data_IF_773988593665
#
_entry.id   IF_773988593665
#
_cell.length_a   1.000
_cell.length_b   1.000
_cell.length_c   1.000
_cell.angle_alpha   90.00
_cell.angle_beta   90.00
_cell.angle_gamma   90.00
#
_symmetry.space_group_name_H-M   'P 1'
#
loop_
_entity.id
_entity.type
_entity.pdbx_description
1 polymer ?
#
# COMPACT_ATOMS: atom_id res chain seq x y z
N UNK A 1 0.31 17.43 -20.94
CA UNK A 1 0.90 16.73 -19.49
C UNK A 1 -0.28 16.03 -18.86
N UNK A 2 -0.12 15.04 -18.20
CA UNK A 2 -1.24 14.06 -17.94
C UNK A 2 -1.10 13.76 -16.26
N UNK A 3 -2.16 14.43 -15.88
CA UNK A 3 -1.92 14.41 -14.30
C UNK A 3 -2.90 13.81 -13.11
N UNK A 4 -2.49 13.30 -11.83
CA UNK A 4 -3.69 12.87 -11.37
C UNK A 4 -3.75 13.35 -10.14
N UNK A 5 -5.10 13.96 -9.59
CA UNK A 5 -5.33 14.93 -8.56
C UNK A 5 -6.24 13.72 -7.40
N UNK A 6 -6.08 13.71 -6.12
CA UNK A 6 -6.70 13.26 -5.11
C UNK A 6 -6.96 14.23 -4.38
N UNK A 7 -8.76 14.13 -3.54
CA UNK A 7 -9.40 14.89 -2.93
C UNK A 7 -10.08 14.03 -1.85
N UNK A 8 -9.67 14.88 -0.52
CA UNK A 8 -10.33 14.30 0.39
C UNK A 8 -10.80 15.55 1.35
N UNK A 9 -12.12 15.47 1.85
CA UNK A 9 -12.47 16.62 2.37
C UNK A 9 -14.12 16.03 3.24
N UNK A 10 -14.25 16.96 4.13
CA UNK A 10 -15.98 16.65 4.79
C UNK A 10 -16.95 17.27 3.08
N UNK A 11 -17.71 16.18 3.15
CA UNK A 11 -18.73 16.48 2.09
C UNK A 11 -19.70 17.44 2.39
N UNK A 12 -19.42 18.56 1.47
CA UNK A 12 -20.63 19.61 1.28
C UNK A 12 -20.82 19.65 -0.43
N UNK A 13 -21.93 20.84 -0.82
CA UNK A 13 -22.29 20.93 -2.04
C UNK A 13 -20.97 21.97 -2.81
N UNK A 14 -21.01 21.89 -4.08
CA UNK A 14 -20.25 22.40 -4.72
C UNK A 14 -18.51 22.08 -4.89
N UNK A 15 -18.28 20.73 -3.96
CA UNK A 15 -16.94 20.08 -4.33
C UNK A 15 -16.50 20.09 -5.89
N UNK A 16 -17.55 18.88 -6.34
CA UNK A 16 -17.36 18.57 -7.95
C UNK A 16 -17.16 19.77 -8.86
N UNK A 17 -17.95 20.72 -8.54
CA UNK A 17 -18.14 22.13 -9.35
C UNK A 17 -16.69 22.62 -9.16
N UNK A 18 -16.63 23.02 -8.38
CA UNK A 18 -14.89 23.61 -8.24
C UNK A 18 -13.92 22.93 -8.67
N UNK A 19 -13.83 21.52 -8.08
CA UNK A 19 -12.39 20.51 -9.24
C UNK A 19 -13.03 20.43 -10.85
N UNK A 20 -13.66 20.25 -11.33
CA UNK A 20 -14.48 20.61 -12.44
C UNK A 20 -13.94 22.15 -13.22
N UNK A 21 -14.53 23.34 -12.27
CA UNK A 21 -13.93 24.09 -12.77
C UNK A 21 -12.33 24.88 -12.52
N UNK A 22 -11.77 24.30 -11.75
CA UNK A 22 -10.23 24.33 -11.71
C UNK A 22 -9.33 23.88 -12.87
N UNK A 23 -10.16 22.38 -13.30
CA UNK A 23 -9.05 21.82 -14.56
C UNK A 23 -9.83 22.73 -15.45
N UNK A 24 -10.58 23.20 -15.84
CA UNK A 24 -11.08 24.28 -16.52
C UNK A 24 -10.35 25.24 -17.25
N UNK A 25 -9.71 26.03 -16.03
CA UNK A 25 -9.40 26.99 -15.40
C UNK A 25 -8.04 27.10 -16.04
N UNK A 26 -7.13 25.69 -15.80
CA UNK A 26 -5.99 25.41 -16.13
C UNK A 26 -6.06 25.12 -17.61
N UNK A 27 -7.00 25.00 -18.72
CA UNK A 27 -6.56 24.61 -19.98
C UNK A 27 -6.85 22.78 -19.89
N UNK A 28 -7.33 22.04 -18.95
CA UNK A 28 -7.39 20.65 -18.32
C UNK A 28 -8.96 20.41 -19.12
N UNK A 29 -8.73 19.04 -19.51
CA UNK A 29 -9.62 18.02 -20.19
C UNK A 29 -9.80 16.81 -18.77
N UNK A 30 -10.76 16.43 -18.14
CA UNK A 30 -10.99 15.68 -17.64
C UNK A 30 -10.88 14.05 -18.57
N UNK A 31 -10.37 12.97 -18.31
CA UNK A 31 -9.81 11.59 -18.53
C UNK A 31 -10.85 10.74 -17.91
N UNK A 32 -10.37 10.57 -16.55
CA UNK A 32 -11.22 9.51 -15.69
C UNK A 32 -11.43 10.12 -14.46
N UNK A 33 -12.95 10.24 -13.50
CA UNK A 33 -13.04 10.84 -12.43
C UNK A 33 -13.72 9.80 -11.23
N UNK A 34 -13.54 9.65 -10.31
CA UNK A 34 -13.91 8.65 -9.22
C UNK A 34 -14.00 9.41 -7.89
N UNK A 35 -15.41 8.93 -7.22
CA UNK A 35 -15.59 10.01 -6.69
C UNK A 35 -17.20 9.20 -5.21
N UNK A 36 -16.73 9.04 -3.96
CA UNK A 36 -17.15 8.83 -3.50
C UNK A 36 -17.37 9.80 -2.17
N UNK A 37 -18.82 9.54 -1.36
CA UNK A 37 -19.23 10.21 0.26
C UNK A 37 -19.32 8.79 1.08
N UNK A 38 -18.52 8.67 1.72
CA UNK A 38 -19.02 8.06 3.06
C UNK A 38 -19.95 8.51 3.51
N UNK A 39 -21.41 7.57 3.89
CA UNK A 39 -22.40 7.72 4.07
C UNK A 39 -22.04 7.83 5.44
N UNK A 40 -21.23 7.50 6.54
CA UNK A 40 -20.92 7.49 8.27
C UNK A 40 -20.19 8.55 8.48
N UNK A 41 -19.26 8.55 7.92
CA UNK A 41 -18.50 10.05 8.30
C UNK A 41 -18.86 11.12 7.33
N UNK A 42 -19.31 11.18 6.89
CA UNK A 42 -19.21 12.39 5.67
C UNK A 42 -18.40 12.71 5.22
N UNK A 43 -16.94 11.83 4.24
CA UNK A 43 -16.22 12.17 3.90
C UNK A 43 -16.30 11.85 2.60
N UNK A 44 -16.26 13.14 2.00
CA UNK A 44 -15.88 12.90 0.42
C UNK A 44 -14.30 12.51 -0.37
N UNK A 45 -14.41 11.72 -0.84
CA UNK A 45 -13.14 11.39 -1.44
C UNK A 45 -13.54 11.85 -3.29
N UNK A 46 -12.15 11.96 -4.05
CA UNK A 46 -12.21 12.13 -5.53
C UNK A 46 -11.05 11.85 -5.90
N UNK A 47 -10.80 11.12 -6.74
CA UNK A 47 -10.01 10.66 -8.15
C UNK A 47 -9.83 11.34 -9.20
N UNK A 48 -9.11 12.34 -9.84
CA UNK A 48 -9.30 13.02 -10.94
C UNK A 48 -7.93 12.90 -12.10
N UNK A 49 -8.16 11.88 -12.87
CA UNK A 49 -7.20 11.93 -14.04
C UNK A 49 -7.59 12.71 -15.46
N UNK A 50 -6.83 13.94 -15.50
CA UNK A 50 -6.69 14.82 -16.46
C UNK A 50 -5.45 15.18 -17.03
N UNK A 51 -5.72 15.51 -18.21
CA UNK A 51 -4.54 16.47 -19.39
C UNK A 51 -4.60 17.71 -18.98
N UNK A 52 -3.74 18.83 -19.13
CA UNK A 52 -3.58 20.03 -19.31
C UNK A 52 -2.22 20.34 -20.38
N UNK A 53 -2.43 21.62 -21.16
CA UNK A 53 -0.98 22.04 -21.73
C UNK A 53 -0.73 23.04 -20.91
N UNK A 54 -0.92 23.49 -19.81
CA UNK A 54 -0.61 24.44 -18.84
C UNK A 54 0.85 24.17 -17.60
N UNK A 55 0.68 22.54 -17.74
CA UNK A 55 1.64 22.29 -16.53
C UNK A 55 1.26 22.08 -15.23
N UNK A 56 1.59 21.38 -14.43
CA UNK A 56 1.51 21.34 -13.12
C UNK A 56 1.16 21.95 -12.15
N UNK A 57 2.25 22.81 -12.18
CA UNK A 57 2.15 24.29 -11.52
C UNK A 57 0.79 24.98 -11.91
N UNK A 58 0.26 25.26 -12.71
CA UNK A 58 -0.66 26.14 -13.35
C UNK A 58 -2.11 25.24 -12.64
N UNK A 59 -2.14 24.03 -12.79
CA UNK A 59 -2.96 23.05 -12.30
C UNK A 59 -3.35 23.14 -10.70
N UNK A 60 -2.25 23.62 -10.05
CA UNK A 60 -2.00 23.47 -8.92
C UNK A 60 -2.38 24.51 -8.25
N UNK A 61 -1.92 25.60 -8.79
CA UNK A 61 -2.45 26.97 -8.38
C UNK A 61 -3.77 27.33 -8.66
N UNK A 62 -4.27 26.21 -9.84
CA UNK A 62 -5.85 26.55 -9.85
C UNK A 62 -6.82 25.95 -9.31
N UNK A 63 -6.19 24.47 -9.09
CA UNK A 63 -7.06 23.38 -7.66
C UNK A 63 -6.64 23.65 -6.56
N UNK A 64 -5.32 24.64 -5.66
CA UNK A 64 -5.75 25.25 -4.84
C UNK A 64 -6.52 26.89 -4.41
N UNK A 65 -6.84 27.24 -5.72
CA UNK A 65 -8.02 28.65 -5.51
C UNK A 65 -9.29 28.06 -5.72
N UNK A 66 -9.38 27.01 -6.19
CA UNK A 66 -10.84 27.05 -6.29
C UNK A 66 -11.80 26.27 -5.31
N UNK A 67 -10.53 25.19 -4.66
CA UNK A 67 -10.48 24.31 -3.53
C UNK A 67 -10.33 24.83 -2.07
N UNK A 68 -9.47 25.31 -2.02
CA UNK A 68 -9.05 26.25 -0.43
C UNK A 68 -10.85 26.27 0.35
N UNK A 69 -11.11 27.09 0.01
CA UNK A 69 -12.67 27.14 1.20
C UNK A 69 -13.07 25.71 1.62
N UNK A 70 -13.10 24.42 0.81
CA UNK A 70 -13.22 23.17 1.68
C UNK A 70 -12.37 22.34 2.36
N UNK A 71 -11.12 23.33 2.50
CA UNK A 71 -10.07 22.86 3.45
C UNK A 71 -9.76 21.24 3.35
N UNK A 72 -9.43 21.01 2.02
CA UNK A 72 -9.21 19.62 1.43
C UNK A 72 -7.96 19.52 1.88
N UNK A 73 -7.47 17.83 2.16
CA UNK A 73 -6.22 17.11 1.87
C UNK A 73 -6.23 16.65 0.14
N UNK A 74 -5.36 17.41 -0.48
CA UNK A 74 -5.35 17.60 -1.95
C UNK A 74 -4.26 17.40 -2.37
N UNK A 75 -3.58 16.47 -3.10
CA UNK A 75 -2.82 15.82 -4.06
C UNK A 75 -2.97 16.08 -5.66
N UNK A 76 -1.81 16.49 -6.04
CA UNK A 76 -1.52 16.22 -7.75
C UNK A 76 -0.37 15.53 -7.72
N UNK A 77 -0.12 15.02 -8.80
CA UNK A 77 1.44 14.65 -9.63
C UNK A 77 0.97 14.27 -11.14
N UNK A 78 2.27 13.91 -11.47
CA UNK A 78 2.28 13.79 -13.00
C UNK A 78 1.89 12.07 -12.97
N UNK A 79 1.24 11.51 -13.75
CA UNK A 79 0.78 10.13 -14.11
C UNK A 79 1.78 9.32 -14.78
N UNK A 80 2.95 10.39 -14.58
CA UNK A 80 4.15 8.69 -15.14
C UNK A 80 5.50 8.75 -14.01
N UNK A 81 4.96 9.73 -12.82
CA UNK A 81 6.10 9.67 -11.46
C UNK A 81 5.64 8.67 -10.97
N UNK A 82 6.56 7.78 -10.21
CA UNK A 82 6.72 6.28 -9.70
C UNK A 82 6.94 6.86 -8.08
N UNK A 83 6.21 6.50 -7.79
CA UNK A 83 5.84 6.34 -6.07
C UNK A 83 7.39 5.53 -5.45
N UNK A 84 8.44 5.82 -4.63
CA UNK A 84 9.87 5.16 -4.20
C UNK A 84 9.32 4.23 -3.33
N UNK A 85 8.90 2.70 -3.52
CA UNK A 85 9.16 1.62 -2.17
C UNK A 85 10.36 1.21 -1.77
N UNK A 86 10.21 0.92 -0.18
CA UNK A 86 11.06 0.31 0.27
C UNK A 86 10.50 -0.95 0.31
N UNK A 87 11.34 -2.27 -0.18
CA UNK A 87 10.40 -3.49 0.57
C UNK A 87 11.28 -4.16 2.14
N UNK A 88 10.76 -4.56 2.88
CA UNK A 88 11.01 -4.79 4.34
C UNK A 88 10.71 -6.77 4.15
N UNK A 89 11.73 -7.39 4.14
CA UNK A 89 11.24 -9.21 4.09
C UNK A 89 12.27 -10.01 5.35
N UNK A 90 11.80 -10.90 5.12
CA UNK A 90 12.63 -11.92 6.14
C UNK A 90 13.07 -12.93 5.52
N UNK A 91 12.47 -14.22 5.47
CA UNK A 91 13.09 -15.58 4.70
C UNK A 91 11.72 -15.69 3.75
N UNK A 92 10.70 -15.49 3.86
CA UNK A 92 10.04 -16.53 2.44
C UNK A 92 9.80 -15.49 1.42
N UNK A 93 10.20 -16.12 0.60
CA UNK A 93 10.45 -15.36 -0.90
C UNK A 93 8.81 -14.78 -1.36
N UNK A 94 7.98 -15.64 -1.58
CA UNK A 94 6.93 -15.78 -2.58
C UNK A 94 6.19 -14.37 -2.53
N UNK A 95 6.15 -13.53 -1.71
CA UNK A 95 5.28 -12.25 -2.53
C UNK A 95 6.13 -11.35 -2.44
N UNK A 96 7.59 -11.60 -2.13
CA UNK A 96 8.99 -10.53 -2.97
C UNK A 96 9.10 -11.07 -4.45
N UNK A 97 9.36 -12.21 -4.56
CA UNK A 97 8.79 -12.81 -6.17
C UNK A 97 7.86 -12.20 -7.20
N UNK A 98 7.01 -12.29 -6.62
CA UNK A 98 5.76 -11.75 -7.36
C UNK A 98 5.84 -10.11 -7.74
N UNK A 99 6.30 -9.38 -6.42
CA UNK A 99 6.43 -7.99 -6.66
C UNK A 99 7.69 -7.78 -7.74
N UNK A 100 8.52 -8.46 -7.52
CA UNK A 100 9.70 -8.08 -8.69
C UNK A 100 9.67 -8.37 -10.15
N UNK A 101 8.78 -9.54 -9.95
CA UNK A 101 8.08 -10.20 -11.74
C UNK A 101 7.11 -9.16 -12.10
N UNK A 102 6.35 -8.97 -11.74
CA UNK A 102 5.42 -7.36 -11.91
C UNK A 102 5.99 -6.36 -12.11
N UNK A 103 7.18 -5.99 -11.34
CA UNK A 103 8.05 -4.62 -11.67
C UNK A 103 8.54 -4.88 -12.74
N UNK A 104 9.29 -6.09 -13.35
CA UNK A 104 10.10 -6.18 -14.69
C UNK A 104 9.42 -6.06 -15.10
N UNK A 105 8.11 -6.63 -15.49
CA UNK A 105 7.09 -6.50 -16.22
C UNK A 105 6.33 -5.12 -16.64
N UNK A 106 6.96 -3.85 -15.77
CA UNK A 106 6.04 -2.89 -15.32
C UNK A 106 4.86 -2.48 -15.25
N UNK A 107 4.14 -3.61 -14.85
CA UNK A 107 2.57 -3.64 -14.17
C UNK A 107 2.71 -2.68 -12.64
N UNK A 108 3.65 -2.97 -12.15
CA UNK A 108 3.98 -1.91 -11.01
C UNK A 108 4.30 -0.51 -11.46
N UNK A 109 3.46 0.51 -11.31
CA UNK A 109 4.19 1.55 -11.62
C UNK A 109 4.65 2.11 -10.15
N UNK A 110 6.06 1.55 -9.75
CA UNK A 110 6.80 2.40 -8.70
C UNK A 110 8.61 2.12 -9.04
N UNK A 111 9.29 2.73 -8.49
CA UNK A 111 10.41 2.44 -8.20
C UNK A 111 10.85 1.61 -6.79
N UNK A 112 11.92 0.45 -6.62
CA UNK A 112 12.20 0.00 -6.06
C UNK A 112 13.74 0.47 -4.93
N UNK A 113 14.58 1.34 -4.97
CA UNK A 113 15.74 1.12 -4.60
C UNK A 113 16.18 0.51 -3.80
N UNK A 114 15.42 0.19 -2.76
CA UNK A 114 16.36 -0.38 -1.69
C UNK A 114 15.23 -1.87 -1.41
N UNK A 115 15.80 -3.02 -1.12
CA UNK A 115 14.99 -3.97 -0.74
C UNK A 115 15.81 -4.68 1.01
N UNK A 116 15.27 -4.18 2.24
CA UNK A 116 15.92 -4.63 3.54
C UNK A 116 15.42 -5.74 4.17
N UNK A 117 16.31 -6.76 4.62
CA UNK A 117 16.21 -7.90 5.54
C UNK A 117 16.86 -7.95 6.79
N UNK A 118 16.65 -8.99 7.47
CA UNK A 118 16.96 -9.39 8.75
C UNK A 118 17.61 -10.38 8.54
N UNK A 119 17.48 -11.20 7.63
CA UNK A 119 18.32 -12.57 6.94
C UNK A 119 18.76 -12.61 5.68
N UNK A 120 20.07 -13.20 5.58
CA UNK A 120 20.47 -12.90 4.25
C UNK A 120 19.78 -13.96 2.70
N UNK A 121 19.54 -14.64 2.86
CA UNK A 121 18.26 -15.83 2.33
C UNK A 121 18.12 -15.41 1.20
N UNK A 122 17.85 -13.85 1.24
CA UNK A 122 17.23 -13.49 -0.47
C UNK A 122 17.76 -12.61 -1.34
N UNK A 123 19.43 -12.39 -0.92
CA UNK A 123 20.34 -11.36 -1.03
C UNK A 123 20.28 -11.77 -2.57
N UNK A 124 20.79 -12.62 -2.95
CA UNK A 124 20.86 -12.90 -4.51
C UNK A 124 20.14 -13.14 -5.21
N UNK A 125 18.47 -13.20 -4.78
CA UNK A 125 16.83 -13.35 -5.61
C UNK A 125 16.86 -11.52 -6.27
N UNK A 126 17.40 -10.65 -5.00
CA UNK A 126 17.29 -9.37 -5.22
C UNK A 126 18.07 -8.85 -5.96
N UNK A 127 19.76 -9.14 -5.78
CA UNK A 127 20.64 -8.28 -6.44
C UNK A 127 20.42 -8.92 -7.96
N UNK A 128 20.33 -9.76 -8.25
CA UNK A 128 20.08 -10.49 -9.74
C UNK A 128 19.07 -9.82 -10.24
N UNK A 129 18.09 -8.73 -9.92
CA UNK A 129 17.04 -8.12 -10.30
C UNK A 129 17.53 -6.60 -10.67
N UNK A 130 19.31 -6.62 -10.39
CA UNK A 130 19.60 -5.26 -10.11
C UNK A 130 19.19 -4.22 -8.90
N UNK A 131 18.51 -4.80 -8.17
CA UNK A 131 18.01 -3.87 -6.69
C UNK A 131 19.17 -4.30 -5.62
N UNK A 132 19.32 -3.25 -4.86
CA UNK A 132 20.34 -3.14 -3.83
C UNK A 132 19.71 -4.34 -2.96
N UNK A 133 20.44 -4.66 -2.21
CA UNK A 133 20.01 -5.22 -0.88
C UNK A 133 20.57 -5.34 0.24
N UNK A 134 20.30 -4.41 1.56
CA UNK A 134 20.50 -4.12 2.90
C UNK A 134 20.29 -5.46 3.78
N UNK A 135 21.41 -6.25 4.13
CA UNK A 135 20.85 -7.02 5.24
C UNK A 135 21.39 -6.55 6.84
N UNK A 136 20.50 -6.43 7.74
CA UNK A 136 20.29 -5.52 8.91
C UNK A 136 19.72 -6.59 9.77
N UNK A 137 20.75 -7.39 10.33
CA UNK A 137 20.43 -8.71 11.38
C UNK A 137 19.41 -7.97 12.73
N UNK A 138 18.05 -8.66 12.92
CA UNK A 138 17.64 -7.81 14.53
C UNK A 138 17.34 -9.19 15.50
N UNK A 139 18.30 -8.57 16.90
CA UNK A 139 17.91 -8.83 18.31
C UNK A 139 16.99 -8.36 18.75
N UNK A 140 16.58 -8.59 20.47
CA UNK A 140 16.04 -7.84 21.18
C UNK A 140 16.80 -6.62 21.56
N UNK A 141 17.80 -6.63 21.89
CA UNK A 141 19.43 -5.65 22.08
C UNK A 141 19.13 -4.49 21.08
N UNK A 142 19.27 -5.06 19.97
CA UNK A 142 19.59 -3.69 18.71
C UNK A 142 18.15 -3.45 17.54
N UNK A 143 16.84 -3.86 18.13
CA UNK A 143 16.14 -3.54 17.21
C UNK A 143 15.61 -2.08 16.80
N UNK A 144 15.84 -1.24 17.99
CA UNK A 144 15.76 0.28 17.74
C UNK A 144 16.82 0.96 17.25
N UNK A 145 18.05 0.59 17.12
CA UNK A 145 19.07 1.12 15.84
C UNK A 145 18.61 0.21 15.17
N UNK A 146 18.18 -0.99 14.51
CA UNK A 146 17.64 -1.56 13.50
C UNK A 146 16.39 -0.24 12.60
N UNK A 147 15.60 0.10 13.50
CA UNK A 147 14.38 0.57 13.15
C UNK A 147 15.58 1.95 12.50
N UNK A 148 15.86 2.91 13.45
CA UNK A 148 16.52 3.51 13.20
C UNK A 148 17.27 3.68 11.86
N UNK A 149 18.17 2.91 11.27
CA UNK A 149 18.38 2.51 10.47
C UNK A 149 18.13 2.92 9.21
N UNK A 150 16.80 1.99 9.37
CA UNK A 150 15.76 1.77 8.17
C UNK A 150 15.25 3.31 8.06
N UNK A 151 14.65 3.76 9.50
CA UNK A 151 14.34 5.29 8.78
C UNK A 151 14.96 6.42 8.46
N UNK A 152 16.46 6.23 8.70
CA UNK A 152 17.51 7.03 7.80
C UNK A 152 17.92 6.67 6.51
N UNK A 153 17.33 5.05 5.81
CA UNK A 153 17.37 4.78 4.61
C UNK A 153 15.95 5.77 4.06
N UNK A 154 15.24 5.69 4.36
CA UNK A 154 13.73 6.14 4.02
C UNK A 154 13.82 7.23 3.48
N UNK A 155 14.34 8.36 4.97
CA UNK A 155 14.57 9.77 4.26
C UNK A 155 16.01 9.79 3.41
N UNK A 156 16.94 8.96 3.52
CA UNK A 156 18.03 8.95 2.53
C UNK A 156 17.24 8.72 0.99
N UNK A 157 16.92 8.23 0.91
CA UNK A 157 16.42 7.49 -0.31
C UNK A 157 14.90 7.98 -0.72
N UNK A 158 14.51 9.38 -0.16
CA UNK A 158 13.11 9.71 0.22
C UNK A 158 12.36 8.64 -0.60
N UNK A 159 11.58 7.76 0.64
CA UNK A 159 10.83 6.49 -0.26
C UNK A 159 9.27 6.93 0.44
N UNK A 160 8.30 6.96 -0.81
CA UNK A 160 6.87 7.17 -0.28
C UNK A 160 6.65 6.69 0.72
N UNK A 161 6.76 4.98 0.55
CA UNK A 161 6.07 4.11 0.94
C UNK A 161 6.32 2.76 1.55
N UNK A 162 6.72 1.63 2.73
CA UNK A 162 7.01 0.75 3.04
C UNK A 162 6.14 -0.65 2.09
N UNK A 163 6.32 -1.54 2.14
CA UNK A 163 6.01 -2.64 2.16
C UNK A 163 6.79 -3.74 2.76
N UNK A 164 5.99 -4.15 3.61
CA UNK A 164 6.33 -5.83 4.29
C UNK A 164 5.46 -6.97 3.66
N UNK A 165 7.09 -7.48 3.40
CA UNK A 165 6.37 -8.72 1.79
C UNK A 165 6.91 -9.63 3.08
N UNK A 166 6.03 -10.16 3.93
CA UNK A 166 6.39 -11.61 5.00
C UNK A 166 7.57 -11.18 5.49
N UNK A 167 7.62 -9.57 6.13
CA UNK A 167 8.57 -9.04 7.21
C UNK A 167 7.92 -9.27 8.78
N UNK A 168 9.25 -10.40 9.03
CA UNK A 168 8.11 -10.96 10.72
C UNK A 168 9.03 -10.29 11.80
N UNK A 169 8.91 -9.08 11.44
CA UNK A 169 9.45 -7.93 12.55
C UNK A 169 8.16 -7.27 13.07
N UNK A 170 7.18 -7.30 14.36
CA UNK A 170 6.92 -6.25 14.30
C UNK A 170 7.55 -5.07 15.02
N UNK A 171 6.89 -3.64 14.18
CA UNK A 171 7.57 -2.44 14.40
C UNK A 171 7.41 -1.52 15.13
N UNK A 172 7.75 -0.92 15.84
CA UNK A 172 7.94 -0.16 17.18
C UNK A 172 6.57 1.37 16.48
N UNK A 173 5.91 1.69 17.71
CA UNK A 173 5.09 2.76 17.18
C UNK A 173 5.64 3.83 16.97
N UNK A 174 6.65 3.86 17.33
CA UNK A 174 7.63 4.78 16.68
C UNK A 174 8.12 5.14 15.69
N UNK A 175 8.41 3.91 14.96
CA UNK A 175 8.52 3.45 13.63
C UNK A 175 7.12 4.26 13.01
N UNK A 176 5.87 3.44 12.98
CA UNK A 176 4.41 3.48 12.68
C UNK A 176 4.18 5.46 12.43
N UNK A 177 4.79 5.74 13.24
CA UNK A 177 4.38 7.08 13.55
C UNK A 177 4.95 7.90 12.41
N UNK A 178 6.21 7.42 12.13
CA UNK A 178 7.01 7.81 11.19
C UNK A 178 6.35 7.76 9.66
N UNK A 179 5.16 6.84 9.14
CA UNK A 179 5.12 6.75 7.63
C UNK A 179 3.53 6.46 8.44
N UNK A 180 2.13 7.46 8.80
CA UNK A 180 1.37 7.27 8.92
C UNK A 180 0.40 6.87 7.69
N UNK A 181 -0.20 6.16 7.68
CA UNK A 181 -0.75 5.16 6.24
C UNK A 181 -0.31 5.38 4.91
N UNK A 182 1.34 5.20 5.59
CA UNK A 182 2.24 4.69 4.09
C UNK A 182 2.48 3.36 4.53
N UNK A 183 2.39 2.15 5.38
CA UNK A 183 3.02 0.95 5.68
C UNK A 183 1.99 0.00 5.21
N UNK A 184 2.27 -0.98 4.24
CA UNK A 184 1.22 -2.09 3.53
C UNK A 184 2.30 -3.39 4.30
N UNK A 185 1.32 -3.95 4.83
CA UNK A 185 1.58 -5.54 5.80
C UNK A 185 1.30 -6.37 4.58
N UNK A 186 1.47 -7.84 4.35
CA UNK A 186 0.52 -8.72 4.19
C UNK A 186 0.26 -9.71 5.49
N UNK A 187 -1.01 -10.09 5.99
CA UNK A 187 -1.16 -10.84 6.79
C UNK A 187 -1.46 -11.86 6.39
N UNK A 188 -1.10 -13.19 6.81
CA UNK A 188 -1.06 -14.66 6.25
C UNK A 188 -2.77 -14.85 6.92
N UNK A 189 -3.51 -14.96 7.41
CA UNK A 189 -4.89 -15.06 7.33
C UNK A 189 -5.74 -13.82 7.20
N UNK A 190 -7.00 -14.62 6.81
CA UNK A 190 -8.37 -13.46 6.63
C UNK A 190 -9.12 -13.13 8.22
N UNK A 191 -8.17 -11.78 7.83
CA UNK A 191 -8.58 -10.77 9.28
C UNK A 191 -10.09 -10.49 9.31
N UNK A 192 -10.45 -10.28 10.35
CA UNK A 192 -9.96 -10.62 11.93
C UNK A 192 -9.70 -12.16 12.63
N UNK A 193 -10.15 -13.17 11.63
CA UNK A 193 -9.72 -14.40 12.31
C UNK A 193 -8.06 -15.15 12.16
N UNK A 194 -7.64 -16.33 13.25
CA UNK A 194 -6.75 -16.24 13.07
C UNK A 194 -5.04 -15.50 13.65
N UNK A 195 -5.05 -14.08 14.70
CA UNK A 195 -4.08 -13.53 14.99
C UNK A 195 -2.86 -14.70 15.28
N UNK A 196 -1.50 -14.22 15.00
CA UNK A 196 -0.25 -15.16 16.05
C UNK A 196 0.29 -16.44 14.98
N UNK A 197 1.07 -17.06 15.27
CA UNK A 197 2.24 -17.82 14.25
C UNK A 197 1.56 -19.18 13.93
N UNK A 198 1.70 -19.05 13.04
CA UNK A 198 0.99 -20.57 12.48
C UNK A 198 -0.61 -20.73 12.01
N UNK A 199 -1.13 -19.52 11.51
CA UNK A 199 -2.30 -19.64 11.39
C UNK A 199 -3.03 -20.91 10.22
N UNK A 200 -2.08 -21.12 9.14
CA UNK A 200 -2.49 -22.21 8.68
C UNK A 200 -2.91 -23.47 9.12
N UNK A 201 -1.98 -23.97 10.28
CA UNK A 201 -1.69 -25.13 11.03
C UNK A 201 -3.22 -25.13 11.91
N UNK A 202 -3.24 -23.92 12.68
CA UNK A 202 -4.76 -23.54 13.39
C UNK A 202 -6.14 -23.91 12.57
N UNK A 203 -5.74 -22.88 11.30
CA UNK A 203 -6.78 -23.26 10.22
C UNK A 203 -7.22 -24.91 9.73
N UNK A 204 -6.36 -25.53 9.87
CA UNK A 204 -6.27 -27.18 9.26
C UNK A 204 -6.86 -27.74 10.61
N UNK A 205 -6.44 -27.81 12.12
CA UNK A 205 -6.62 -28.35 13.28
C UNK A 205 -8.03 -28.08 13.84
N UNK A 206 -8.78 -26.72 13.10
CA UNK A 206 -9.84 -26.80 13.04
C UNK A 206 -11.08 -26.59 12.36
N UNK A 207 -10.73 -27.31 11.38
CA UNK A 207 -11.23 -27.95 10.35
C UNK A 207 -12.30 -27.07 9.05
N UNK A 208 -11.47 -25.57 9.07
CA UNK A 208 -11.68 -24.75 8.45
C UNK A 208 -12.41 -24.90 6.89
N UNK A 209 -13.23 -23.96 6.40
CA UNK A 209 -13.70 -24.30 5.27
C UNK A 209 -13.46 -23.21 4.10
N UNK A 210 -12.62 -22.26 4.28
CA UNK A 210 -11.97 -21.08 3.52
C UNK A 210 -10.22 -20.44 4.92
N UNK A 211 -9.59 -20.53 3.84
CA UNK A 211 -8.53 -19.79 4.21
C UNK A 211 -8.71 -18.40 3.39
N UNK A 212 -7.32 -17.40 3.71
CA UNK A 212 -7.23 -16.39 3.45
C UNK A 212 -5.85 -15.65 3.83
N UNK A 213 -5.66 -14.35 3.04
CA UNK A 213 -4.77 -13.51 3.30
C UNK A 213 -5.47 -12.03 3.21
N UNK A 214 -4.71 -10.56 3.78
CA UNK A 214 -5.02 -9.63 4.01
C UNK A 214 -4.37 -8.46 3.73
N UNK A 215 -3.96 -8.02 2.70
CA UNK A 215 -3.25 -6.51 2.93
C UNK A 215 -3.98 -5.64 3.40
N UNK A 216 -3.29 -5.09 4.59
CA UNK A 216 -3.54 -3.60 5.64
C UNK A 216 -2.58 -2.96 5.82
N UNK A 217 -3.07 -1.93 6.11
CA UNK A 217 -2.24 -0.25 6.67
C UNK A 217 -1.87 -0.87 8.06
N UNK A 218 -0.18 -0.56 8.22
CA UNK A 218 0.13 -0.99 9.82
C UNK A 218 0.02 0.53 10.66
N UNK A 219 -0.19 0.11 11.55
CA UNK A 219 -0.61 0.84 13.13
C UNK A 219 0.40 0.61 13.73
N UNK A 220 0.32 1.08 15.62
CA UNK A 220 0.15 0.75 15.86
C UNK A 220 -0.33 -0.79 17.18
N UNK A 221 -1.55 -0.71 16.68
CA UNK A 221 -2.05 -1.74 17.36
C UNK A 221 -1.89 -2.97 16.26
N UNK A 222 -1.32 -3.92 16.38
CA UNK A 222 -0.85 -5.33 16.05
C UNK A 222 -1.85 -5.62 15.30
N UNK A 223 -2.20 -5.75 13.84
CA UNK A 223 -3.08 -6.44 12.58
C UNK A 223 -4.37 -5.90 12.32
N UNK A 224 -4.62 -4.72 13.38
CA UNK A 224 -6.07 -3.70 13.40
C UNK A 224 -5.78 -2.62 12.16
N UNK A 225 -5.12 -2.35 11.59
CA UNK A 225 -4.88 -1.44 10.51
C UNK A 225 -5.59 -1.58 9.17
N UNK A 226 -6.05 0.10 8.67
CA UNK A 226 -7.23 -0.05 7.64
C UNK A 226 -6.68 -1.16 6.80
N UNK A 227 -7.59 -2.06 6.84
CA UNK A 227 -7.91 -3.18 5.05
C UNK A 227 -7.72 -3.01 3.65
N UNK A 228 -6.61 -2.86 3.10
CA UNK A 228 -6.71 -2.75 1.65
C UNK A 228 -7.32 -3.68 0.79
N UNK A 229 -6.97 -4.83 0.86
CA UNK A 229 -7.64 -5.80 0.11
C UNK A 229 -7.47 -7.63 0.70
N UNK A 230 -7.84 -8.25 0.35
CA UNK A 230 -8.63 -9.45 0.82
C UNK A 230 -8.81 -10.41 -0.32
N UNK A 231 -8.17 -11.92 0.03
CA UNK A 231 -8.66 -12.78 -0.77
C UNK A 231 -8.87 -14.14 0.29
N UNK A 232 -9.63 -15.22 -0.44
CA UNK A 232 -9.93 -16.55 0.01
C UNK A 232 -9.99 -17.41 -0.74
N UNK A 233 -9.48 -18.43 -0.30
CA UNK A 233 -10.00 -20.07 -1.05
C UNK A 233 -10.48 -20.58 -0.49
N UNK A 234 -11.62 -21.42 -0.98
CA UNK A 234 -11.88 -23.00 -0.47
C UNK A 234 -10.98 -24.16 0.19
N UNK A 235 -11.35 -24.73 1.10
CA UNK A 235 -10.07 -25.63 1.58
C UNK A 235 -11.29 -26.74 2.11
N UNK A 236 -10.59 -28.28 1.53
CA UNK A 236 -11.78 -29.26 2.34
C UNK A 236 -11.33 -30.15 3.20
N UNK A 237 -12.01 -30.97 3.84
CA UNK A 237 -11.34 -32.08 4.71
C UNK A 237 -10.27 -32.61 4.59
N UNK A 238 -9.97 -33.11 3.27
CA UNK A 238 -8.86 -33.43 2.35
C UNK A 238 -7.54 -32.96 2.40
N UNK A 239 -7.84 -32.05 2.55
CA UNK A 239 -6.58 -30.76 2.46
C UNK A 239 -5.58 -31.10 3.53
N UNK A 240 -4.22 -31.11 3.43
CA UNK A 240 -3.39 -31.08 4.67
C UNK A 240 -2.63 -29.70 5.46
N UNK A 241 -2.24 -29.66 6.03
CA UNK A 241 -1.64 -28.54 6.55
C UNK A 241 -0.36 -27.88 5.59
N UNK A 242 0.33 -28.33 5.13
CA UNK A 242 0.99 -28.55 3.39
C UNK A 242 0.12 -27.28 2.40
N UNK A 243 -1.15 -28.58 1.84
CA UNK A 243 -2.02 -27.60 1.17
C UNK A 243 -2.59 -26.48 1.48
N UNK A 244 -2.84 -26.21 2.62
CA UNK A 244 -3.27 -25.01 3.03
C UNK A 244 -1.99 -23.83 3.20
N UNK A 245 -1.28 -23.98 3.49
CA UNK A 245 0.03 -23.32 3.68
C UNK A 245 0.52 -23.16 2.00
N UNK A 246 0.30 -24.06 0.95
CA UNK A 246 0.32 -23.62 -0.82
C UNK A 246 -0.31 -22.69 -0.81
N UNK A 247 -1.76 -23.05 -0.95
CA UNK A 247 -2.70 -22.31 -1.55
C UNK A 247 -2.77 -20.95 -0.83
N UNK A 248 -2.14 -20.73 1.12
CA UNK A 248 -1.95 -19.62 1.76
C UNK A 248 -1.27 -18.49 0.58
N UNK A 249 0.54 -19.35 0.05
CA UNK A 249 1.60 -18.12 -0.43
C UNK A 249 1.01 -17.69 -1.68
N UNK A 250 -0.08 -18.68 -2.30
CA UNK A 250 -0.42 -18.15 -3.36
C UNK A 250 -1.71 -16.59 -3.28
N UNK A 251 -2.84 -16.69 -2.55
CA UNK A 251 -2.97 -15.46 -1.83
C UNK A 251 -2.35 -14.63 -1.35
N UNK A 252 -1.34 -15.02 -0.51
CA UNK A 252 -0.36 -13.87 0.26
C UNK A 252 -0.08 -12.81 -0.64
N UNK A 253 0.57 -13.80 -2.04
CA UNK A 253 1.20 -12.94 -3.15
C UNK A 253 0.54 -12.11 -3.87
N UNK A 254 -0.67 -12.66 -4.05
CA UNK A 254 -1.88 -11.76 -5.28
C UNK A 254 -2.34 -10.72 -4.24
N UNK A 255 -2.78 -10.77 -3.31
CA UNK A 255 -3.04 -9.73 -2.47
C UNK A 255 -2.45 -8.78 -1.90
N UNK A 256 -0.73 -9.02 -1.62
CA UNK A 256 0.06 -8.01 -1.40
C UNK A 256 0.21 -7.24 -3.13
N UNK A 257 0.57 -8.00 -4.05
CA UNK A 257 0.69 -7.23 -4.91
C UNK A 257 -0.53 -6.13 -5.59
N UNK A 258 -1.64 -6.65 -5.59
CA UNK A 258 -3.05 -5.74 -5.90
C UNK A 258 -3.25 -4.38 -5.13
N UNK A 259 -2.65 -4.75 -3.63
CA UNK A 259 -2.56 -3.39 -2.75
C UNK A 259 -1.80 -3.02 -2.88
N UNK A 260 -0.47 -3.53 -3.61
CA UNK A 260 0.91 -2.46 -3.63
C UNK A 260 0.52 -1.23 -5.09
N UNK A 261 -0.45 -2.30 -5.71
CA UNK A 261 -0.28 -1.09 -7.13
C UNK A 261 -1.72 -0.53 -6.71
N UNK A 262 -2.63 -0.89 -6.10
CA UNK A 262 -3.75 0.34 -5.40
C UNK A 262 -3.16 1.18 -5.29
N UNK A 263 -2.18 0.96 -4.64
CA UNK A 263 -1.46 2.37 -3.61
C UNK A 263 -1.01 3.37 -4.91
N UNK A 264 0.25 2.73 -5.20
CA UNK A 264 1.08 3.51 -6.46
C UNK A 264 0.22 3.77 -7.33
N UNK A 265 -1.50 3.36 -7.66
CA UNK A 265 -1.69 4.56 -8.74
C UNK A 265 -2.89 5.82 -7.86
N UNK A 266 -2.72 5.62 -6.49
CA UNK A 266 -3.25 6.85 -6.01
C UNK A 266 -4.86 6.16 -5.60
N UNK A 267 -4.99 5.07 -5.85
CA UNK A 267 -6.65 4.07 -5.59
C UNK A 267 -7.52 4.21 -4.48
N UNK A 268 -6.15 4.08 -2.97
CA UNK A 268 -6.86 3.88 -2.25
C UNK A 268 -7.15 5.44 -0.72
N UNK A 269 -8.08 5.96 -0.38
CA UNK A 269 -8.43 6.65 0.61
C UNK A 269 -8.63 6.17 2.09
N UNK A 270 -7.72 6.72 2.93
CA UNK A 270 -7.80 6.27 4.49
C UNK A 270 -9.33 7.33 4.74
N UNK A 271 -10.05 6.74 5.40
CA UNK A 271 -11.22 6.89 5.90
C UNK A 271 -11.75 6.06 7.73
N UNK A 272 -10.99 7.40 8.51
CA UNK A 272 -10.82 6.58 10.10
C UNK A 272 -10.01 5.26 10.00
N UNK A 273 -11.29 4.19 10.61
CA UNK A 273 -10.48 2.83 10.79
C UNK A 273 -10.90 2.37 9.11
N UNK A 274 -10.99 2.71 8.31
CA UNK A 274 -11.55 1.89 6.83
C UNK A 274 -10.68 2.22 5.73
N UNK A 275 -10.61 1.53 4.45
CA UNK A 275 -10.22 2.30 3.21
C UNK A 275 -11.37 2.10 2.18
N UNK A 276 -11.16 3.41 1.59
CA UNK A 276 -12.21 3.78 -0.06
C UNK A 276 -11.36 3.62 -0.81
N UNK A 277 -11.89 2.42 -1.96
CA UNK A 277 -11.07 1.59 -2.81
C UNK A 277 -11.95 2.05 -4.37
N UNK A 278 -11.07 2.80 -4.86
CA UNK A 278 -11.27 2.91 -6.14
C UNK A 278 -10.83 1.94 -7.31
N UNK A 279 -11.81 1.27 -7.70
CA UNK A 279 -11.21 0.11 -8.87
C UNK A 279 -11.16 -0.01 -10.13
#
# INVERSE_FOLDING_TARGET
>A
MDLLATLQCADQPGIVHAMTTAILNCGGNIIENQQFTDPTTKTFVMRTRFETSQGEKAANDSLDKELSRFSPSLSIRPTNQKPCALILVTKESHCLRDLLYLFELGELHIDIPLVVSNHIELKELVESHGIPFLHLPVSVENKSEQEKAILAKIAELKIDFVVLARYMQVLSQHFCTQMPGKIINIHHSFLPGFKGAKPYHQAHDRGVKIIGATAHFVTDELDEGPIIEQDVAHVSHSSTAEDLLAIGRDIERRVLAKAVKLYSEDRIFLVGKRTIIFS
#
